data_IF_847568845382
#
_entry.id   IF_847568845382
#
_cell.length_a   1.000
_cell.length_b   1.000
_cell.length_c   1.000
_cell.angle_alpha   90.00
_cell.angle_beta   90.00
_cell.angle_gamma   90.00
#
_symmetry.space_group_name_H-M   'P 1'
#
loop_
_entity.id
_entity.type
_entity.pdbx_description
1 polymer ?
#
# COMPACT_ATOMS: atom_id res chain seq x y z
N UNK A 1 18.20 -44.21 -4.06
CA UNK A 1 17.97 -43.07 -3.07
C UNK A 1 16.19 -43.53 -2.52
N UNK A 2 16.05 -43.34 -1.21
CA UNK A 2 14.60 -43.16 -0.90
C UNK A 2 14.24 -41.45 -1.47
N UNK A 3 12.95 -41.28 -1.76
CA UNK A 3 12.21 -40.68 -2.33
C UNK A 3 12.15 -39.49 -1.26
N UNK A 4 12.47 -38.21 -0.77
CA UNK A 4 12.79 -37.04 -0.10
C UNK A 4 10.99 -37.11 0.55
N UNK A 5 10.88 -37.18 1.31
CA UNK A 5 9.33 -36.86 1.40
C UNK A 5 9.01 -35.70 2.06
N UNK A 6 8.49 -35.03 0.97
CA UNK A 6 8.19 -32.99 1.36
C UNK A 6 7.33 -33.22 2.63
N UNK A 7 8.32 -32.82 3.59
CA UNK A 7 7.70 -32.73 5.05
C UNK A 7 6.78 -31.44 5.04
N UNK A 8 5.38 -31.78 5.30
CA UNK A 8 4.01 -30.78 5.46
C UNK A 8 4.43 -30.48 6.73
N UNK A 9 5.04 -29.05 6.90
CA UNK A 9 4.97 -28.37 8.13
C UNK A 9 3.75 -27.80 8.50
N UNK A 10 2.86 -27.68 9.22
CA UNK A 10 1.70 -27.48 9.80
C UNK A 10 1.74 -26.77 10.91
N UNK A 11 1.18 -25.81 10.84
CA UNK A 11 1.02 -24.77 11.99
C UNK A 11 0.69 -25.36 13.52
N UNK A 12 0.71 -24.98 14.34
CA UNK A 12 0.23 -25.24 15.88
C UNK A 12 -1.24 -25.06 16.35
N UNK A 13 -1.59 -23.64 14.99
CA UNK A 13 -2.93 -23.43 15.18
C UNK A 13 -3.85 -24.13 14.79
N UNK A 14 -3.33 -24.89 13.98
CA UNK A 14 -4.47 -25.92 13.79
C UNK A 14 -4.89 -27.00 14.47
N UNK A 15 -3.99 -27.39 15.59
CA UNK A 15 -4.04 -27.93 17.58
C UNK A 15 -5.27 -26.83 18.12
N UNK A 16 -4.77 -25.75 18.32
CA UNK A 16 -5.31 -25.23 18.87
C UNK A 16 -7.23 -25.25 18.54
N UNK A 17 -7.38 -24.95 17.03
CA UNK A 17 -8.27 -24.94 16.15
C UNK A 17 -9.35 -26.13 16.25
N UNK A 18 -8.20 -27.60 16.51
CA UNK A 18 -9.26 -28.71 16.73
C UNK A 18 -9.55 -28.94 18.21
N UNK A 19 -9.24 -28.39 19.06
CA UNK A 19 -9.27 -28.50 20.29
C UNK A 19 -10.75 -27.66 20.62
N UNK A 20 -10.77 -26.54 20.39
CA UNK A 20 -11.78 -25.39 20.34
C UNK A 20 -12.94 -26.23 20.08
N UNK A 21 -14.01 -25.99 20.88
CA UNK A 21 -15.56 -26.02 20.65
C UNK A 21 -16.16 -25.39 19.84
N UNK A 22 -15.63 -24.14 19.43
CA UNK A 22 -16.31 -23.22 18.19
C UNK A 22 -16.14 -24.03 16.96
N UNK A 23 -16.40 -24.25 15.87
CA UNK A 23 -16.75 -25.02 14.82
C UNK A 23 -16.69 -24.09 13.80
N UNK A 24 -17.03 -22.42 13.78
CA UNK A 24 -17.02 -21.50 13.24
C UNK A 24 -16.08 -22.02 12.13
N UNK A 25 -16.23 -21.04 11.11
CA UNK A 25 -15.12 -21.46 9.30
C UNK A 25 -14.00 -20.30 9.73
N UNK A 26 -12.91 -20.94 9.05
CA UNK A 26 -12.42 -20.15 9.00
C UNK A 26 -11.41 -19.58 7.44
N UNK A 27 -11.00 -17.82 7.10
CA UNK A 27 -10.90 -17.52 5.61
C UNK A 27 -9.53 -17.63 5.56
N UNK A 28 -8.87 -18.75 4.50
CA UNK A 28 -7.65 -19.11 4.73
C UNK A 28 -6.75 -18.15 3.13
N UNK A 29 -6.15 -16.85 3.55
CA UNK A 29 -5.54 -16.21 2.60
C UNK A 29 -3.64 -17.04 2.16
N UNK A 30 -3.68 -16.97 1.01
CA UNK A 30 -4.26 -16.18 -0.31
C UNK A 30 -5.40 -17.12 -0.69
N UNK A 31 -6.52 -16.30 -1.04
CA UNK A 31 -7.77 -17.17 -2.22
C UNK A 31 -7.23 -17.64 -3.69
N UNK A 32 -6.55 -18.83 -3.61
CA UNK A 32 -5.66 -19.41 -4.69
C UNK A 32 -5.62 -20.88 -4.97
N UNK A 33 -6.73 -21.51 -6.16
CA UNK A 33 -6.89 -22.93 -6.06
C UNK A 33 -5.94 -24.13 -5.92
N UNK A 34 -4.84 -23.54 -6.31
CA UNK A 34 -3.72 -24.34 -6.50
C UNK A 34 -3.20 -24.29 -4.90
N UNK A 35 -2.98 -22.99 -4.23
CA UNK A 35 -2.20 -23.37 -2.90
C UNK A 35 -3.08 -23.90 -1.72
N UNK A 36 -4.73 -23.76 -2.08
CA UNK A 36 -6.01 -24.11 -1.05
C UNK A 36 -5.51 -25.81 -0.82
N UNK A 37 -4.91 -26.57 -2.16
CA UNK A 37 -4.45 -28.03 -1.56
C UNK A 37 -4.13 -28.09 -0.07
N UNK A 38 -2.96 -27.58 0.33
CA UNK A 38 -2.60 -27.73 1.86
C UNK A 38 -3.53 -27.45 2.93
N UNK A 39 -4.47 -26.01 2.25
CA UNK A 39 -5.72 -26.06 3.31
C UNK A 39 -6.41 -26.60 3.69
N UNK A 40 -7.07 -27.77 2.66
CA UNK A 40 -7.60 -28.96 2.68
C UNK A 40 -7.37 -29.61 2.95
N UNK A 41 -5.58 -29.85 3.33
CA UNK A 41 -5.35 -31.20 4.11
C UNK A 41 -5.03 -30.89 5.71
N UNK A 42 -4.89 -29.37 5.97
CA UNK A 42 -4.91 -28.94 7.32
C UNK A 42 -6.45 -28.56 7.99
N UNK A 43 -7.67 -28.45 6.89
CA UNK A 43 -9.13 -29.28 7.21
C UNK A 43 -9.18 -30.35 7.73
N UNK A 44 -8.65 -31.42 7.46
CA UNK A 44 -8.64 -32.33 7.91
C UNK A 44 -8.59 -33.05 9.06
N UNK A 45 -7.51 -32.09 9.73
CA UNK A 45 -7.06 -32.20 10.78
C UNK A 45 -7.89 -31.61 12.16
N UNK A 46 -7.62 -30.00 11.84
CA UNK A 46 -8.66 -28.96 12.37
C UNK A 46 -10.25 -28.92 12.63
N UNK A 47 -10.75 -29.32 11.67
CA UNK A 47 -12.17 -29.74 11.41
C UNK A 47 -13.09 -28.50 11.19
N UNK A 48 -12.57 -27.35 10.85
CA UNK A 48 -13.27 -26.23 10.66
C UNK A 48 -13.71 -26.10 8.60
N UNK A 49 -14.51 -26.16 8.75
CA UNK A 49 -14.96 -25.07 7.58
C UNK A 49 -14.45 -24.02 7.00
N UNK A 50 -14.00 -24.00 5.60
CA UNK A 50 -12.89 -23.30 4.94
C UNK A 50 -13.89 -22.56 3.70
N UNK A 51 -13.64 -21.13 3.64
CA UNK A 51 -14.72 -20.37 2.86
C UNK A 51 -13.95 -20.91 1.33
N UNK A 52 -12.94 -21.53 0.95
CA UNK A 52 -12.45 -21.42 -0.59
C UNK A 52 -11.30 -22.70 -0.15
N UNK A 53 -11.76 -23.98 -1.45
CA UNK A 53 -10.92 -24.89 -1.78
C UNK A 53 -10.79 -25.37 -3.06
N UNK A 54 -9.94 -26.51 -3.73
CA UNK A 54 -9.82 -27.22 -4.74
C UNK A 54 -10.91 -28.25 -5.14
N UNK A 55 -11.63 -27.64 -6.22
CA UNK A 55 -12.28 -28.90 -7.28
C UNK A 55 -12.09 -28.85 -8.06
N UNK A 56 -11.92 -29.84 -8.94
CA UNK A 56 -11.61 -30.32 -10.28
C UNK A 56 -12.30 -29.88 -11.42
N UNK A 57 -13.73 -29.86 -10.82
CA UNK A 57 -14.68 -28.98 -11.96
C UNK A 57 -15.52 -27.94 -10.88
N UNK A 58 -15.19 -26.90 -11.14
CA UNK A 58 -16.16 -25.42 -10.50
C UNK A 58 -17.62 -25.73 -11.35
N UNK A 59 -18.32 -25.67 -10.46
CA UNK A 59 -19.84 -25.40 -10.78
C UNK A 59 -19.63 -24.19 -11.36
N UNK A 60 -21.08 -23.95 -12.36
CA UNK A 60 -21.38 -22.45 -12.23
C UNK A 60 -22.07 -21.46 -10.92
N UNK A 61 -21.62 -20.70 -10.40
CA UNK A 61 -21.70 -19.69 -9.15
C UNK A 61 -20.82 -20.08 -8.18
N UNK A 62 -19.79 -20.79 -8.54
CA UNK A 62 -18.49 -21.54 -7.57
C UNK A 62 -18.42 -20.48 -6.52
N UNK A 63 -18.29 -19.03 -6.47
CA UNK A 63 -17.87 -18.08 -6.33
C UNK A 63 -18.69 -16.63 -5.91
N UNK A 64 -20.27 -17.09 -6.25
CA UNK A 64 -21.23 -16.11 -6.17
C UNK A 64 -20.94 -15.35 -4.81
N UNK A 65 -21.01 -15.97 -3.56
CA UNK A 65 -20.69 -15.25 -2.13
C UNK A 65 -19.79 -14.54 -2.34
N UNK A 66 -18.26 -15.05 -2.88
CA UNK A 66 -16.85 -14.43 -2.62
C UNK A 66 -17.05 -13.10 -3.60
N UNK A 67 -17.88 -13.45 -4.52
CA UNK A 67 -17.93 -12.06 -5.28
C UNK A 67 -18.92 -11.13 -5.47
N UNK A 68 -20.08 -11.52 -4.44
CA UNK A 68 -20.90 -10.42 -3.40
C UNK A 68 -19.73 -9.98 -2.38
N UNK A 69 -19.54 -10.50 -1.59
CA UNK A 69 -18.56 -9.67 -0.24
C UNK A 69 -17.56 -8.77 -1.20
N UNK A 70 -17.49 -7.74 -0.97
CA UNK A 70 -16.74 -6.42 -1.66
C UNK A 70 -15.47 -6.81 -0.97
N UNK A 71 -14.97 -7.42 -0.01
CA UNK A 71 -13.52 -7.55 0.28
C UNK A 71 -13.01 -9.39 -0.14
N UNK A 72 -13.76 -9.98 0.02
CA UNK A 72 -14.19 -11.44 -0.52
C UNK A 72 -13.57 -11.09 -2.22
N UNK A 73 -14.31 -10.44 -2.78
CA UNK A 73 -13.98 -10.22 -3.96
C UNK A 73 -12.36 -9.68 -4.34
N UNK A 74 -12.43 -8.55 -3.92
CA UNK A 74 -11.23 -7.88 -4.17
C UNK A 74 -9.91 -8.85 -3.82
N UNK A 75 -9.61 -9.64 -3.12
CA UNK A 75 -8.57 -10.33 -2.26
C UNK A 75 -8.83 -12.06 -3.27
N UNK A 76 -10.15 -12.07 -3.68
CA UNK A 76 -10.01 -13.36 -4.52
C UNK A 76 -9.18 -12.58 -6.38
N UNK A 77 -9.20 -11.41 -6.72
CA UNK A 77 -8.90 -11.18 -7.87
C UNK A 77 -7.15 -10.32 -7.81
N UNK A 78 -7.08 -9.71 -6.70
CA UNK A 78 -5.58 -8.98 -6.95
C UNK A 78 -4.58 -10.12 -5.95
N UNK A 79 -5.73 -10.68 -4.85
CA UNK A 79 -4.64 -11.59 -3.87
C UNK A 79 -3.97 -10.53 -2.92
N UNK A 80 -4.55 -9.40 -2.54
CA UNK A 80 -4.35 -8.35 -1.76
C UNK A 80 -5.58 -7.16 -1.73
N UNK A 81 -5.32 -7.10 0.20
CA UNK A 81 -6.04 -6.04 1.25
C UNK A 81 -6.62 -4.66 0.45
N UNK A 82 -7.73 -4.67 -0.09
CA UNK A 82 -8.66 -3.33 -0.28
C UNK A 82 -8.43 -2.00 0.35
N UNK A 83 -7.05 -1.07 -0.04
CA UNK A 83 -7.05 -0.01 0.99
C UNK A 83 -8.23 1.42 1.01
N UNK A 84 -8.49 1.03 0.26
CA UNK A 84 -10.38 1.55 -0.53
C UNK A 84 -11.49 1.00 0.37
N UNK A 85 -11.41 0.21 0.95
CA UNK A 85 -12.46 -0.60 2.12
C UNK A 85 -12.11 0.02 3.40
N UNK A 86 -12.23 1.21 3.76
CA UNK A 86 -11.47 1.99 5.07
C UNK A 86 -12.10 1.70 6.25
N UNK A 87 -13.21 1.02 6.08
CA UNK A 87 -14.17 0.66 7.13
C UNK A 87 -13.53 -0.98 7.60
N UNK A 88 -12.41 -1.07 8.05
CA UNK A 88 -12.00 -2.39 8.08
C UNK A 88 -13.34 -2.77 8.93
N UNK A 89 -13.55 -3.02 10.60
CA UNK A 89 -14.68 -2.95 11.33
C UNK A 89 -15.77 -3.87 10.90
N UNK A 90 -16.34 -3.08 9.59
CA UNK A 90 -17.70 -3.29 9.33
C UNK A 90 -17.05 -4.49 8.24
N UNK A 91 -15.78 -4.99 7.04
CA UNK A 91 -15.74 -5.62 6.66
C UNK A 91 -15.17 -6.92 7.16
N UNK A 92 -14.50 -6.92 8.74
CA UNK A 92 -14.60 -7.99 9.48
C UNK A 92 -16.00 -8.48 10.12
N UNK A 93 -16.93 -7.48 10.43
CA UNK A 93 -18.19 -7.73 10.97
C UNK A 93 -18.81 -8.66 9.80
N UNK A 94 -18.69 -8.31 8.77
CA UNK A 94 -19.74 -8.92 7.36
C UNK A 94 -18.95 -10.55 7.51
N UNK A 95 -17.66 -10.80 7.57
CA UNK A 95 -17.52 -12.24 7.68
C UNK A 95 -17.91 -13.08 8.96
N UNK A 96 -17.82 -12.22 10.23
CA UNK A 96 -18.11 -12.49 11.42
C UNK A 96 -19.96 -13.11 11.05
N UNK A 97 -20.82 -12.36 10.63
CA UNK A 97 -21.77 -12.43 10.67
C UNK A 97 -22.01 -13.92 9.92
N UNK A 98 -21.51 -14.16 9.02
CA UNK A 98 -21.08 -15.76 8.13
C UNK A 98 -20.91 -16.64 8.61
N UNK A 99 -20.77 -16.63 10.28
CA UNK A 99 -19.71 -17.40 10.81
C UNK A 99 -18.20 -17.75 10.37
N UNK A 100 -17.51 -17.21 9.91
CA UNK A 100 -16.13 -16.94 9.81
C UNK A 100 -15.64 -15.97 10.93
N UNK A 101 -14.73 -16.91 11.50
CA UNK A 101 -14.40 -16.48 12.75
C UNK A 101 -12.71 -15.69 12.84
N UNK A 102 -11.77 -16.87 11.80
CA UNK A 102 -10.40 -15.90 11.76
C UNK A 102 -10.24 -15.90 10.15
N UNK A 103 -9.35 -14.89 9.67
CA UNK A 103 -8.36 -14.96 8.51
C UNK A 103 -7.28 -15.13 8.70
N UNK A 104 -6.85 -16.56 8.33
CA UNK A 104 -5.57 -17.02 8.22
C UNK A 104 -4.66 -16.72 6.91
N UNK A 105 -3.48 -15.84 7.19
CA UNK A 105 -2.90 -15.37 6.20
C UNK A 105 -1.59 -16.51 6.50
N UNK A 106 -1.45 -17.60 5.26
CA UNK A 106 -0.23 -18.16 4.85
C UNK A 106 1.18 -18.00 4.64
N UNK A 107 1.94 -17.26 5.59
CA UNK A 107 2.95 -16.54 5.34
C UNK A 107 4.05 -17.20 4.25
N UNK A 108 3.85 -18.70 4.52
CA UNK A 108 5.02 -19.22 3.54
C UNK A 108 4.23 -19.42 1.82
N UNK A 109 3.25 -19.02 1.43
CA UNK A 109 2.83 -19.10 0.44
C UNK A 109 2.40 -17.49 0.08
N UNK A 110 2.99 -16.53 0.67
CA UNK A 110 3.10 -15.21 -0.05
C UNK A 110 4.54 -14.81 0.08
N UNK A 111 4.54 -13.39 -0.59
CA UNK A 111 6.11 -12.86 -0.65
C UNK A 111 5.64 -11.82 0.58
N UNK A 112 6.86 -11.68 1.11
CA UNK A 112 7.18 -10.65 2.91
C UNK A 112 6.58 -9.68 2.43
N UNK A 113 6.66 -9.49 1.57
CA UNK A 113 5.66 -7.48 1.16
C UNK A 113 4.55 -7.25 0.97
N UNK A 114 4.12 -8.73 0.68
CA UNK A 114 3.06 -8.90 0.75
C UNK A 114 1.95 -8.84 2.05
N UNK A 115 3.05 -9.80 3.11
CA UNK A 115 2.70 -9.98 4.51
C UNK A 115 2.34 -8.70 5.01
N UNK A 116 3.27 -7.52 4.69
CA UNK A 116 3.10 -6.53 5.78
C UNK A 116 2.32 -5.34 5.21
N UNK A 117 1.82 -5.44 3.70
CA UNK A 117 0.91 -5.10 3.16
C UNK A 117 -0.43 -5.90 4.44
N UNK A 118 -0.66 -6.84 4.04
CA UNK A 118 -1.91 -7.33 4.61
C UNK A 118 -2.05 -7.30 6.18
N UNK A 119 -1.02 -6.42 6.94
CA UNK A 119 -0.67 -6.60 8.33
C UNK A 119 -1.08 -5.18 8.56
N UNK A 120 -0.50 -4.38 7.39
CA UNK A 120 -0.78 -2.91 7.62
C UNK A 120 -2.56 -2.72 7.10
N UNK A 121 -3.31 -3.36 6.30
CA UNK A 121 -4.67 -2.97 6.43
C UNK A 121 -5.48 -3.64 7.81
N UNK A 122 -4.84 -4.72 8.38
CA UNK A 122 -5.69 -5.40 9.64
C UNK A 122 -4.82 -4.68 10.66
N UNK A 123 -4.78 -3.23 10.98
CA UNK A 123 -4.14 -2.26 12.05
C UNK A 123 -4.27 -3.08 13.45
N UNK A 124 -4.34 -4.43 13.78
CA UNK A 124 -4.27 -4.72 15.24
C UNK A 124 -3.51 -6.17 15.29
N UNK A 125 -3.31 -6.43 16.07
CA UNK A 125 -2.25 -8.13 16.62
C UNK A 125 -3.12 -9.40 16.19
N UNK A 126 -2.27 -10.47 15.68
CA UNK A 126 -2.96 -11.70 15.13
C UNK A 126 -3.37 -11.99 16.93
N UNK A 127 -4.47 -13.17 16.68
CA UNK A 127 -4.62 -13.75 17.70
C UNK A 127 -3.30 -14.78 18.34
N UNK A 128 -2.84 -15.90 17.01
CA UNK A 128 -1.91 -16.37 16.74
C UNK A 128 -0.75 -16.20 15.71
N UNK A 129 0.69 -15.97 16.14
CA UNK A 129 1.62 -16.14 14.59
C UNK A 129 2.49 -16.78 15.04
N UNK A 130 2.64 -17.57 13.94
CA UNK A 130 4.73 -18.44 14.12
C UNK A 130 4.83 -18.57 12.44
N UNK A 131 6.06 -18.83 12.09
CA UNK A 131 6.86 -19.31 11.25
C UNK A 131 5.98 -18.93 9.87
N UNK A 132 4.85 -19.80 10.06
CA UNK A 132 4.23 -20.27 8.58
C UNK A 132 2.66 -20.16 8.48
N UNK A 133 2.10 -18.80 10.03
CA UNK A 133 0.58 -18.11 9.66
C UNK A 133 0.96 -17.43 10.13
N UNK A 134 -0.32 -16.24 10.39
CA UNK A 134 -0.65 -15.12 10.95
C UNK A 134 -2.35 -15.44 11.50
N UNK A 135 -3.16 -15.39 12.24
CA UNK A 135 -4.46 -15.74 12.17
C UNK A 135 -5.07 -14.25 13.25
N UNK A 136 -5.93 -13.63 12.25
CA UNK A 136 -6.87 -12.33 12.81
C UNK A 136 -8.24 -12.72 13.15
N UNK A 137 -8.62 -12.49 14.28
CA UNK A 137 -10.16 -12.25 14.46
C UNK A 137 -10.91 -11.91 13.72
N UNK A 138 -11.88 -12.04 12.84
CA UNK A 138 -13.35 -11.40 12.31
C UNK A 138 -14.21 -10.58 13.36
N UNK A 139 -13.81 -10.40 14.59
CA UNK A 139 -14.22 -9.71 16.04
C UNK A 139 -13.72 -9.17 16.79
N UNK A 140 -12.87 -8.09 16.36
CA UNK A 140 -11.39 -7.76 16.99
C UNK A 140 -12.13 -6.69 17.92
N UNK A 141 -11.65 -7.00 19.54
CA UNK A 141 -12.35 -6.00 21.16
C UNK A 141 -11.11 -5.53 20.91
N UNK A 142 -11.59 -3.89 21.05
CA UNK A 142 -10.93 -3.19 21.73
C UNK A 142 -10.33 -3.13 23.19
N UNK A 143 -8.89 -3.51 23.95
CA UNK A 143 -7.91 -4.16 25.12
C UNK A 143 -8.18 -5.39 24.69
N UNK A 144 -8.35 -6.17 23.51
CA UNK A 144 -8.22 -7.66 23.83
C UNK A 144 -7.35 -7.90 22.41
N UNK A 145 -7.77 -7.07 21.22
CA UNK A 145 -6.95 -7.50 20.09
C UNK A 145 -5.99 -5.81 19.67
N UNK A 146 -6.82 -4.84 20.21
CA UNK A 146 -5.96 -3.79 20.15
C UNK A 146 -6.65 -2.42 20.73
N UNK A 147 -5.62 -1.64 21.31
CA UNK A 147 -5.20 -0.70 21.96
C UNK A 147 -5.33 0.92 21.33
N UNK A 148 -5.72 1.88 22.13
CA UNK A 148 -5.64 3.28 21.44
C UNK A 148 -4.48 3.66 21.60
N UNK A 149 -3.24 4.07 21.43
CA UNK A 149 -2.18 4.89 21.60
C UNK A 149 -2.50 6.00 22.19
N UNK A 150 -3.23 6.62 22.20
CA UNK A 150 -3.74 7.81 22.69
C UNK A 150 -5.68 8.12 23.07
N UNK A 151 -5.79 8.39 23.59
CA UNK A 151 -7.74 8.95 23.66
C UNK A 151 -7.59 10.44 22.89
N UNK A 152 -7.60 10.52 22.07
CA UNK A 152 -7.75 11.88 21.73
C UNK A 152 -8.49 12.85 21.52
N UNK A 153 -10.04 11.98 22.06
CA UNK A 153 -11.39 12.76 22.37
C UNK A 153 -11.50 11.37 23.00
N UNK A 154 -13.27 11.43 24.24
CA UNK A 154 -13.52 10.60 24.61
C UNK A 154 -13.76 9.13 24.39
N UNK A 155 -13.07 8.20 24.06
CA UNK A 155 -13.37 7.09 23.82
C UNK A 155 -12.97 6.82 21.97
N UNK A 156 -11.93 7.94 21.95
CA UNK A 156 -11.37 7.69 19.88
C UNK A 156 -10.23 8.16 20.02
N UNK A 157 -9.46 7.81 18.91
CA UNK A 157 -8.09 7.86 19.28
C UNK A 157 -7.40 6.98 18.13
N UNK A 158 -6.10 6.92 17.35
CA UNK A 158 -5.34 6.40 16.73
C UNK A 158 -5.12 4.84 17.38
N UNK A 159 -5.12 3.48 16.57
CA UNK A 159 -4.56 2.21 16.66
C UNK A 159 -2.72 2.55 16.01
N UNK A 160 -3.06 3.25 14.73
CA UNK A 160 -2.01 3.01 13.84
C UNK A 160 -2.06 4.36 13.03
N UNK A 161 -1.07 4.88 13.25
CA UNK A 161 -0.31 6.28 12.30
C UNK A 161 1.04 5.85 11.46
N UNK A 162 0.62 6.58 10.21
CA UNK A 162 1.96 6.06 9.30
C UNK A 162 2.01 7.38 8.40
N UNK A 163 2.86 7.57 7.97
CA UNK A 163 3.30 8.89 7.39
C UNK A 163 4.21 8.68 5.60
N UNK A 164 3.93 9.29 4.44
CA UNK A 164 4.52 8.80 3.73
C UNK A 164 6.24 9.13 3.77
N UNK A 165 6.59 9.38 4.95
CA UNK A 165 7.91 9.94 5.26
C UNK A 165 8.25 10.37 6.47
N UNK A 166 9.86 10.65 7.13
CA UNK A 166 10.44 11.39 7.90
C UNK A 166 10.83 12.32 7.28
N UNK A 167 10.77 12.57 6.05
CA UNK A 167 11.27 13.89 5.67
C UNK A 167 10.47 14.04 4.24
N UNK A 168 10.27 15.34 4.06
CA UNK A 168 9.30 16.21 3.25
C UNK A 168 10.00 17.82 2.73
N UNK A 169 9.48 17.50 1.14
CA UNK A 169 10.33 18.71 0.32
C UNK A 169 9.26 19.85 0.46
N UNK A 170 10.00 20.55 0.80
CA UNK A 170 8.78 22.17 0.46
C UNK A 170 7.72 22.08 -0.74
N UNK A 171 6.69 21.93 -0.49
CA UNK A 171 5.98 22.19 -1.71
C UNK A 171 5.28 20.84 -2.48
N UNK A 172 6.15 19.98 -1.65
CA UNK A 172 5.40 18.85 -2.05
C UNK A 172 4.71 18.05 -1.35
N UNK A 173 4.04 16.80 -1.60
CA UNK A 173 2.73 15.83 -0.88
C UNK A 173 3.21 15.61 0.30
N UNK A 174 2.55 15.40 1.62
CA UNK A 174 2.36 14.80 2.31
C UNK A 174 1.14 13.68 2.68
N UNK A 175 1.75 12.42 3.21
CA UNK A 175 -0.04 11.90 3.49
C UNK A 175 0.08 11.05 4.69
N UNK A 176 -0.68 11.44 5.98
CA UNK A 176 -1.01 10.37 6.82
C UNK A 176 -1.74 9.72 7.20
N UNK A 177 -1.56 8.32 7.46
CA UNK A 177 -2.40 7.53 7.55
C UNK A 177 -2.69 6.93 8.64
N UNK A 178 -4.25 7.29 9.15
CA UNK A 178 -4.68 7.14 10.17
C UNK A 178 -5.77 5.66 10.63
N UNK A 179 -5.20 4.94 11.21
CA UNK A 179 -6.56 4.11 11.86
C UNK A 179 -6.85 4.12 13.04
N UNK A 180 -7.95 4.86 13.12
CA UNK A 180 -8.85 5.28 14.05
C UNK A 180 -9.48 3.86 15.23
N UNK A 181 -9.49 3.58 16.48
CA UNK A 181 -10.60 3.02 16.74
C UNK A 181 -11.44 3.37 17.85
N UNK A 182 -12.25 3.30 18.59
CA UNK A 182 -13.47 3.77 19.54
C UNK A 182 -14.02 2.47 21.11
N UNK A 183 -13.45 3.12 21.58
CA UNK A 183 -13.86 2.57 23.25
C UNK A 183 -15.08 2.07 23.64
N UNK A 184 -15.97 3.44 23.38
CA UNK A 184 -17.42 3.77 22.99
C UNK A 184 -17.97 4.44 22.02
N UNK A 185 -19.28 3.92 21.70
CA UNK A 185 -20.08 5.03 20.69
C UNK A 185 -19.46 6.39 20.67
N UNK A 186 -19.64 7.00 19.11
CA UNK A 186 -19.66 8.23 19.36
C UNK A 186 -20.66 8.99 18.27
N UNK A 187 -20.70 10.18 18.69
CA UNK A 187 -21.96 10.55 18.35
C UNK A 187 -21.74 12.14 18.05
N UNK A 188 -20.37 12.06 17.28
CA UNK A 188 -20.36 13.50 16.49
C UNK A 188 -19.63 13.23 15.66
N UNK A 189 -19.63 14.11 14.60
CA UNK A 189 -17.83 14.04 13.71
C UNK A 189 -17.08 15.30 14.67
N UNK A 190 -15.51 14.68 14.85
CA UNK A 190 -14.81 15.33 14.94
C UNK A 190 -14.01 15.72 13.36
N UNK A 191 -12.74 17.13 13.68
CA UNK A 191 -12.15 17.67 12.84
C UNK A 191 -10.62 17.20 13.53
N UNK A 192 -9.81 16.46 12.32
CA UNK A 192 -8.46 16.52 12.59
C UNK A 192 -7.33 17.54 12.45
N UNK A 193 -6.36 17.82 13.06
CA UNK A 193 -5.46 18.84 13.08
C UNK A 193 -4.31 18.39 13.29
N UNK A 194 -3.32 18.85 12.23
CA UNK A 194 -2.00 18.16 11.85
C UNK A 194 -1.26 19.84 12.38
N UNK A 195 -0.20 19.60 13.33
CA UNK A 195 -0.02 20.14 13.55
C UNK A 195 1.94 20.76 13.33
N UNK A 196 2.72 21.09 12.79
CA UNK A 196 4.59 21.05 13.10
C UNK A 196 4.65 21.97 14.05
N UNK A 197 5.50 21.77 14.99
CA UNK A 197 5.69 21.81 16.20
C UNK A 197 7.64 21.91 16.16
N UNK A 198 8.27 23.41 16.37
CA UNK A 198 9.30 23.23 16.32
C UNK A 198 10.46 23.66 17.34
N UNK A 199 11.26 22.77 17.58
CA UNK A 199 11.88 22.10 18.86
C UNK A 199 12.62 23.72 19.54
N UNK A 200 12.57 24.68 18.52
CA UNK A 200 13.27 25.65 19.26
C UNK A 200 12.37 26.94 19.32
N UNK A 201 11.31 27.01 18.71
CA UNK A 201 10.68 27.80 18.96
C UNK A 201 9.51 27.54 19.72
N UNK A 202 9.13 28.90 20.26
CA UNK A 202 8.15 29.07 21.15
C UNK A 202 6.87 28.98 21.06
N UNK A 203 6.11 27.91 21.99
CA UNK A 203 4.65 27.53 21.84
C UNK A 203 3.68 28.26 20.98
N UNK A 204 4.04 29.62 20.71
CA UNK A 204 3.05 30.22 20.06
C UNK A 204 3.05 30.56 17.99
N UNK A 205 4.23 29.59 17.86
CA UNK A 205 3.79 29.42 16.06
C UNK A 205 3.20 28.22 15.29
N UNK A 206 3.00 27.65 16.18
CA UNK A 206 2.88 26.03 15.62
C UNK A 206 2.33 26.07 13.60
N UNK A 207 2.68 25.80 13.12
CA UNK A 207 2.09 25.43 11.75
C UNK A 207 1.35 24.80 11.45
N UNK A 208 -0.18 25.37 10.95
CA UNK A 208 -1.30 24.54 10.80
C UNK A 208 -1.02 23.82 9.33
N UNK A 209 -0.48 22.13 9.39
CA UNK A 209 -0.50 21.47 8.38
C UNK A 209 -1.61 21.19 7.54
N UNK A 210 -2.82 20.73 8.39
CA UNK A 210 -4.04 20.14 7.70
C UNK A 210 -4.71 20.54 8.68
N UNK A 211 -6.13 20.27 8.06
CA UNK A 211 -7.46 20.26 9.23
C UNK A 211 -8.29 19.39 8.02
N UNK A 212 -8.91 18.68 8.32
CA UNK A 212 -10.21 17.66 8.10
C UNK A 212 -11.09 17.38 8.58
N UNK A 213 -12.25 17.12 7.96
CA UNK A 213 -13.26 16.18 9.11
C UNK A 213 -13.15 14.71 8.75
N UNK A 214 -13.33 14.29 10.27
CA UNK A 214 -13.76 12.90 10.30
C UNK A 214 -14.81 12.73 10.73
N UNK A 215 -15.51 11.80 9.82
CA UNK A 215 -17.05 11.65 9.45
C UNK A 215 -17.11 10.26 10.87
N UNK A 216 -17.25 10.82 11.95
CA UNK A 216 -17.06 9.45 13.01
C UNK A 216 -18.49 9.69 13.87
N UNK A 217 -19.37 10.37 13.70
CA UNK A 217 -20.75 9.89 13.83
C UNK A 217 -21.87 8.87 13.80
N UNK A 218 -21.75 7.81 14.42
CA UNK A 218 -22.27 6.71 14.29
C UNK A 218 -21.08 5.27 14.37
N UNK A 219 -19.79 5.66 14.36
CA UNK A 219 -19.10 4.63 14.68
C UNK A 219 -19.53 4.46 16.39
N UNK A 220 -19.60 2.92 16.34
CA UNK A 220 -20.21 2.06 17.46
C UNK A 220 -18.73 1.68 18.40
N UNK A 221 -18.87 0.89 19.15
CA UNK A 221 -17.75 0.05 19.88
C UNK A 221 -17.06 -0.48 19.42
N UNK A 222 -15.56 -0.99 19.54
CA UNK A 222 -14.78 -1.38 18.55
C UNK A 222 -14.92 -0.91 17.24
N UNK A 223 -14.76 0.22 16.84
CA UNK A 223 -15.06 0.80 15.44
C UNK A 223 -13.35 0.92 15.24
N UNK A 224 -13.22 0.45 13.64
CA UNK A 224 -11.45 0.59 13.30
C UNK A 224 -11.80 0.86 11.73
N UNK A 225 -11.73 2.19 11.43
CA UNK A 225 -11.85 2.61 10.07
C UNK A 225 -10.42 3.60 9.87
N UNK A 226 -9.95 2.95 8.80
CA UNK A 226 -8.79 3.93 8.20
C UNK A 226 -9.84 5.18 7.75
N UNK A 227 -8.18 6.09 7.73
CA UNK A 227 -8.43 7.39 7.33
C UNK A 227 -7.43 7.79 6.59
N UNK A 228 -7.16 8.54 5.39
CA UNK A 228 -5.82 8.80 4.55
C UNK A 228 -6.22 10.40 4.54
N UNK A 229 -4.87 11.04 4.83
CA UNK A 229 -5.03 12.71 4.82
C UNK A 229 -4.08 13.23 4.01
N UNK A 230 -3.90 13.66 2.97
CA UNK A 230 -3.14 14.58 2.23
C UNK A 230 -3.06 15.64 1.99
N UNK A 231 -1.86 16.51 2.45
CA UNK A 231 -1.52 18.09 1.99
C UNK A 231 -0.42 18.02 1.32
N UNK A 232 -0.54 19.53 0.98
CA UNK A 232 0.40 19.96 -0.26
C UNK A 232 1.48 20.99 0.92
N UNK A 233 2.64 20.33 1.12
CA UNK A 233 3.63 21.07 2.10
C UNK A 233 2.92 22.72 2.02
N UNK A 234 2.46 23.81 2.41
CA UNK A 234 3.05 25.28 1.80
C UNK A 234 4.90 25.64 1.82
N UNK A 235 4.90 26.27 1.10
CA UNK A 235 6.33 26.62 0.37
C UNK A 235 7.03 27.97 1.40
N UNK A 236 5.99 28.11 2.74
CA UNK A 236 6.13 29.20 3.08
C UNK A 236 6.80 28.52 4.79
N UNK A 237 6.75 27.13 4.71
CA UNK A 237 7.27 26.51 6.10
C UNK A 237 8.89 26.39 5.86
N UNK A 238 9.49 26.90 6.85
CA UNK A 238 11.18 27.10 6.98
C UNK A 238 11.69 25.44 7.01
N UNK A 239 12.82 25.32 6.46
CA UNK A 239 13.67 23.79 6.51
C UNK A 239 13.73 23.78 7.96
N UNK A 240 13.78 22.84 8.08
CA UNK A 240 13.70 22.25 9.36
C UNK A 240 13.42 20.81 10.06
N UNK A 241 13.40 20.89 11.05
CA UNK A 241 13.44 19.45 11.82
C UNK A 241 12.60 20.33 13.03
N UNK A 242 10.86 18.98 12.53
CA UNK A 242 9.69 19.75 13.44
C UNK A 242 9.30 18.39 13.97
N UNK A 243 8.46 18.62 15.15
CA UNK A 243 7.56 17.34 15.53
C UNK A 243 6.36 17.28 15.33
N UNK A 244 5.73 16.56 14.17
CA UNK A 244 4.50 16.64 14.01
C UNK A 244 3.85 15.70 14.54
N UNK A 245 2.53 16.33 14.96
CA UNK A 245 1.48 16.50 16.57
C UNK A 245 -0.18 16.39 15.67
N UNK A 246 -0.82 15.35 16.28
CA UNK A 246 -2.30 15.25 15.52
C UNK A 246 -2.85 15.58 17.07
N UNK A 247 -4.11 16.61 16.51
CA UNK A 247 -5.39 16.89 17.59
C UNK A 247 -6.96 16.54 16.53
N UNK A 248 -7.55 16.19 17.96
CA UNK A 248 -8.98 16.28 17.08
C UNK A 248 -9.57 17.25 17.92
N UNK A 249 -10.25 18.33 17.17
CA UNK A 249 -11.50 19.03 17.77
C UNK A 249 -12.81 18.94 17.28
N UNK A 250 -13.18 18.96 18.37
CA UNK A 250 -15.09 18.56 18.77
C UNK A 250 -15.74 19.86 18.39
N UNK A 251 -17.28 19.92 17.88
CA UNK A 251 -18.10 20.74 17.73
C UNK A 251 -18.37 21.51 18.45
N UNK A 252 -18.32 21.80 19.35
CA UNK A 252 -18.51 22.23 20.81
C UNK A 252 -17.48 23.04 21.52
N UNK A 253 -16.05 23.62 21.18
CA UNK A 253 -15.46 23.71 21.51
C UNK A 253 -14.72 23.54 22.72
N UNK A 254 -14.77 21.93 22.83
CA UNK A 254 -14.13 21.31 24.04
C UNK A 254 -12.93 21.10 24.28
N UNK A 255 -12.46 22.01 25.22
CA UNK A 255 -10.90 22.34 25.29
C UNK A 255 -10.29 21.22 25.50
N UNK A 256 -10.42 19.88 25.36
CA UNK A 256 -9.43 18.87 25.73
C UNK A 256 -9.37 17.98 24.64
N UNK A 257 -8.32 19.03 24.03
CA UNK A 257 -7.42 18.10 23.16
C UNK A 257 -6.58 17.74 22.89
N UNK A 258 -6.22 16.54 24.13
CA UNK A 258 -5.32 15.49 24.16
C UNK A 258 -4.49 15.51 22.32
N UNK A 259 -2.90 15.95 22.50
CA UNK A 259 -2.27 16.06 21.65
C UNK A 259 -1.44 14.82 21.37
N UNK A 260 -1.19 13.99 20.40
CA UNK A 260 -0.55 13.01 19.85
C UNK A 260 0.30 13.68 19.22
N UNK A 261 1.72 12.85 19.79
CA UNK A 261 3.27 13.20 19.00
C UNK A 261 3.19 11.66 18.04
N UNK A 262 3.13 12.26 16.53
CA UNK A 262 3.21 11.01 15.34
C UNK A 262 4.87 10.96 15.61
N UNK A 263 5.84 11.64 15.45
CA UNK A 263 7.15 11.64 15.06
C UNK A 263 7.83 13.17 14.34
N UNK A 264 9.14 12.67 14.60
CA UNK A 264 9.94 13.66 13.83
C UNK A 264 9.75 13.96 12.12
N UNK A 265 9.38 14.70 11.73
CA UNK A 265 9.28 15.20 10.46
C UNK A 265 10.31 16.33 9.89
N UNK A 266 11.04 16.25 8.80
CA UNK A 266 12.19 17.19 8.64
C UNK A 266 11.65 17.68 7.15
N UNK A 267 11.41 19.12 7.34
CA UNK A 267 11.04 19.71 6.12
C UNK A 267 12.21 20.27 5.17
N UNK A 268 12.86 20.03 4.37
CA UNK A 268 14.05 19.85 3.24
C UNK A 268 13.73 21.04 2.22
N UNK A 269 14.55 21.73 1.67
CA UNK A 269 14.66 22.58 0.13
C UNK A 269 15.46 21.85 -0.94
N UNK A 270 15.63 20.74 -0.66
CA UNK A 270 16.16 19.91 -1.40
C UNK A 270 16.34 18.59 -1.13
N UNK A 271 16.22 17.58 -2.20
CA UNK A 271 15.88 16.07 -1.68
C UNK A 271 15.90 15.58 -0.77
N UNK A 272 15.01 14.62 -0.13
CA UNK A 272 15.31 14.14 1.07
C UNK A 272 16.14 13.08 0.36
N UNK A 273 16.97 12.30 1.81
CA UNK A 273 18.19 11.30 1.50
C UNK A 273 16.90 10.51 0.91
N UNK A 274 16.97 9.54 -0.92
CA UNK A 274 17.14 8.39 -0.59
C UNK A 274 18.24 7.12 -0.73
N UNK A 275 18.04 5.87 0.12
CA UNK A 275 19.39 5.57 -0.33
C UNK A 275 19.45 4.51 -1.44
N UNK A 276 19.90 5.02 -2.86
CA UNK A 276 19.72 4.35 -3.63
C UNK A 276 21.07 3.19 -4.27
N UNK A 277 20.90 1.87 -4.16
CA UNK A 277 22.20 1.92 -4.88
C UNK A 277 23.29 2.37 -5.76
N UNK A 278 24.53 1.60 -5.50
CA UNK A 278 25.07 2.88 -6.35
C UNK A 278 25.09 2.60 -8.16
N UNK A 279 24.75 1.84 -8.78
CA UNK A 279 24.22 1.28 -9.99
C UNK A 279 22.73 1.85 -10.51
N UNK A 280 22.34 2.48 -9.83
CA UNK A 280 21.06 3.00 -9.86
C UNK A 280 20.95 4.79 -10.12
N UNK A 281 21.03 5.40 -11.63
CA UNK A 281 20.59 6.77 -12.50
C UNK A 281 19.54 7.08 -11.22
N UNK A 282 19.50 8.34 -10.67
CA UNK A 282 18.67 9.17 -9.54
C UNK A 282 18.06 10.20 -10.62
N UNK A 283 16.65 9.99 -10.59
CA UNK A 283 15.76 10.97 -10.97
C UNK A 283 14.92 11.76 -10.51
N UNK A 284 14.52 11.82 -9.56
CA UNK A 284 13.56 12.21 -8.92
C UNK A 284 12.53 13.03 -9.49
N UNK A 285 12.00 12.81 -10.64
CA UNK A 285 11.03 12.89 -11.29
C UNK A 285 9.33 12.82 -10.62
N UNK A 286 8.45 13.68 -10.82
CA UNK A 286 7.06 13.29 -9.62
C UNK A 286 6.13 13.59 -10.79
N UNK A 287 5.10 11.93 -11.10
CA UNK A 287 3.82 12.22 -12.04
C UNK A 287 2.85 12.21 -11.24
N UNK A 288 1.71 13.57 -11.75
CA UNK A 288 0.47 13.74 -11.00
C UNK A 288 0.67 14.26 -9.44
N UNK A 289 1.52 14.55 -9.42
CA UNK A 289 2.10 14.39 -7.61
C UNK A 289 1.65 13.50 -6.44
N UNK A 290 1.55 12.56 -7.15
CA UNK A 290 1.63 10.76 -6.57
C UNK A 290 2.30 9.63 -6.49
N UNK A 291 3.33 9.77 -7.70
CA UNK A 291 4.12 8.97 -7.93
C UNK A 291 5.43 9.66 -8.27
N UNK A 292 6.39 8.82 -7.69
CA UNK A 292 7.74 9.46 -7.99
C UNK A 292 8.60 8.74 -8.48
N UNK A 293 9.34 8.74 -10.05
CA UNK A 293 10.37 7.78 -10.14
C UNK A 293 11.78 8.48 -9.61
N UNK A 294 12.07 7.94 -8.61
CA UNK A 294 13.17 8.28 -8.05
C UNK A 294 14.36 7.95 -8.43
N UNK A 295 14.80 6.99 -9.28
CA UNK A 295 16.03 6.58 -10.39
C UNK A 295 15.44 4.89 -11.26
N UNK A 296 16.64 4.87 -11.83
CA UNK A 296 16.58 3.95 -12.69
C UNK A 296 17.35 3.29 -13.16
N UNK A 297 17.45 1.80 -13.74
CA UNK A 297 18.34 1.00 -14.02
C UNK A 297 18.36 0.56 -15.33
N UNK A 298 19.66 0.67 -16.36
CA UNK A 298 19.73 -0.04 -17.56
C UNK A 298 20.51 -0.94 -17.51
N UNK A 299 20.13 -2.08 -17.85
CA UNK A 299 20.93 -3.32 -18.10
C UNK A 299 20.75 -4.36 -19.60
N UNK A 300 22.01 -4.49 -20.21
CA UNK A 300 21.41 -5.57 -21.58
C UNK A 300 22.33 -6.29 -21.13
N UNK A 301 21.94 -7.43 -20.75
CA UNK A 301 22.26 -8.85 -20.77
C UNK A 301 22.19 -9.54 -22.03
N UNK A 302 21.57 -9.27 -22.82
CA UNK A 302 21.20 -9.69 -24.24
C UNK A 302 21.11 -8.44 -25.74
N UNK A 303 21.81 -8.96 -27.18
CA UNK A 303 21.26 -7.94 -27.98
C UNK A 303 20.24 -7.14 -27.94
N UNK A 304 19.12 -8.44 -28.03
CA UNK A 304 17.50 -8.36 -28.30
C UNK A 304 16.88 -8.08 -27.17
N UNK A 305 17.31 -7.77 -26.09
CA UNK A 305 16.97 -7.19 -24.46
C UNK A 305 17.45 -6.05 -24.27
N UNK A 306 16.38 -5.19 -23.47
CA UNK A 306 16.85 -3.95 -22.64
C UNK A 306 16.38 -4.58 -21.70
N UNK A 307 16.80 -4.65 -20.46
CA UNK A 307 16.00 -4.84 -19.16
C UNK A 307 16.26 -3.46 -18.62
N UNK A 308 15.20 -2.74 -18.09
CA UNK A 308 14.55 -1.55 -17.41
C UNK A 308 14.25 -1.91 -16.16
N UNK A 309 15.07 -1.50 -15.55
CA UNK A 309 14.14 -1.34 -13.75
C UNK A 309 14.02 0.06 -13.46
N UNK A 310 12.74 -0.03 -13.08
CA UNK A 310 12.54 1.49 -12.44
C UNK A 310 12.51 0.91 -10.53
N UNK A 311 13.05 2.49 -10.11
CA UNK A 311 12.47 2.66 -8.51
C UNK A 311 11.18 3.49 -8.52
N UNK A 312 10.05 3.04 -7.71
CA UNK A 312 9.29 4.02 -7.55
C UNK A 312 9.34 4.47 -6.52
N UNK A 313 8.56 5.60 -5.82
CA UNK A 313 8.25 5.76 -4.61
C UNK A 313 6.80 6.18 -4.70
N UNK A 314 5.89 5.79 -3.85
CA UNK A 314 4.32 6.35 -3.27
C UNK A 314 4.65 7.85 -2.83
N UNK A 315 4.23 8.91 -3.56
CA UNK A 315 3.96 10.00 -2.26
C UNK A 315 2.72 9.92 -1.90
N UNK A 316 2.24 9.69 -2.61
CA UNK A 316 0.55 9.06 -1.98
C UNK A 316 -0.27 8.38 -2.23
N UNK A 317 -1.76 8.01 -1.58
CA UNK A 317 -2.35 7.17 -2.34
C UNK A 317 -2.97 7.09 -3.69
N UNK A 318 -2.88 6.34 -4.58
CA UNK A 318 -3.10 6.41 -5.80
C UNK A 318 -4.79 5.87 -5.88
N UNK A 319 -5.76 6.33 -6.40
CA UNK A 319 -7.02 6.32 -6.78
C UNK A 319 -7.52 5.07 -7.85
N UNK A 320 -6.05 4.91 -8.68
CA UNK A 320 -6.33 3.90 -10.18
C UNK A 320 -5.15 3.41 -9.99
N UNK A 321 -5.27 2.36 -11.05
CA UNK A 321 -4.30 1.63 -11.28
C UNK A 321 -3.71 1.99 -12.16
N UNK A 322 -2.29 2.59 -12.20
CA UNK A 322 -2.09 3.70 -13.66
C UNK A 322 -1.15 2.90 -14.47
N UNK A 323 -1.07 3.03 -15.21
CA UNK A 323 0.13 2.23 -16.60
C UNK A 323 1.35 2.93 -16.56
N UNK A 324 2.10 2.35 -16.93
CA UNK A 324 3.85 2.82 -16.92
C UNK A 324 3.79 2.80 -18.59
N UNK A 325 4.34 3.69 -19.48
CA UNK A 325 4.97 2.96 -20.24
C UNK A 325 6.07 3.62 -20.71
N UNK A 326 6.76 2.28 -21.23
CA UNK A 326 8.54 2.57 -21.51
C UNK A 326 8.40 2.61 -23.27
N UNK A 327 9.44 3.73 -23.75
CA UNK A 327 9.25 3.98 -25.25
C UNK A 327 10.60 3.85 -25.46
N UNK A 328 11.24 3.39 -26.41
CA UNK A 328 12.75 3.49 -26.87
C UNK A 328 12.57 3.86 -28.05
N UNK A 329 13.38 5.08 -28.33
CA UNK A 329 13.26 5.80 -29.43
C UNK A 329 14.29 6.64 -30.35
N UNK A 330 14.29 6.76 -31.49
CA UNK A 330 15.50 7.61 -32.16
C UNK A 330 15.37 8.96 -31.97
N UNK A 331 16.46 9.58 -31.57
CA UNK A 331 16.33 11.09 -31.00
C UNK A 331 15.81 12.38 -32.16
N UNK A 332 16.32 11.62 -33.30
CA UNK A 332 16.07 12.81 -34.01
C UNK A 332 15.08 13.03 -34.92
N UNK A 333 14.19 11.86 -34.97
CA UNK A 333 12.78 12.16 -35.41
C UNK A 333 11.25 11.81 -34.24
N UNK A 334 11.74 10.95 -33.08
CA UNK A 334 11.47 11.10 -31.88
C UNK A 334 10.21 9.66 -32.23
N UNK A 335 10.61 9.10 -33.12
CA UNK A 335 9.98 7.79 -33.47
C UNK A 335 9.90 6.89 -32.55
N UNK A 336 9.28 6.10 -32.04
CA UNK A 336 9.36 5.06 -30.76
C UNK A 336 9.97 3.63 -32.17
N UNK A 337 10.88 2.86 -31.50
CA UNK A 337 10.99 1.77 -32.33
C UNK A 337 10.89 0.09 -31.46
N UNK A 338 10.83 0.76 -29.90
CA UNK A 338 10.31 -0.12 -29.21
C UNK A 338 9.40 0.30 -27.98
N UNK A 339 8.66 -0.18 -27.24
CA UNK A 339 7.99 -0.10 -26.06
C UNK A 339 7.70 -1.26 -25.46
N UNK A 340 7.01 -0.97 -24.36
CA UNK A 340 6.08 -1.40 -23.64
C UNK A 340 5.25 -0.47 -22.70
N UNK A 341 4.20 -1.05 -22.40
CA UNK A 341 3.00 -0.52 -21.78
C UNK A 341 1.71 -1.19 -20.93
N UNK A 342 2.42 -0.64 -19.54
CA UNK A 342 2.16 -1.85 -18.27
C UNK A 342 1.28 -1.43 -17.64
N UNK A 343 0.68 -2.04 -17.03
CA UNK A 343 0.47 -1.68 -14.89
C UNK A 343 1.51 -2.46 -14.41
N UNK A 344 2.01 -1.78 -13.19
CA UNK A 344 3.60 -2.04 -12.37
C UNK A 344 3.46 -3.75 -12.27
N UNK A 345 4.70 -4.19 -12.21
CA UNK A 345 4.61 -5.96 -12.24
C UNK A 345 3.97 -6.43 -12.97
N UNK A 346 3.54 -6.19 -13.97
CA UNK A 346 3.08 -6.54 -15.35
C UNK A 346 1.04 -7.10 -14.76
N UNK A 347 0.84 -6.35 -13.44
CA UNK A 347 -0.17 -6.00 -13.15
C UNK A 347 -0.60 -7.28 -12.05
N UNK A 348 0.74 -7.59 -11.69
CA UNK A 348 0.93 -8.43 -10.29
C UNK A 348 0.92 -7.65 -9.25
N UNK A 349 1.25 -5.85 -8.85
CA UNK A 349 0.91 -4.98 -7.83
C UNK A 349 0.21 -4.02 -8.20
N UNK A 350 -0.60 -3.68 -8.61
CA UNK A 350 -0.93 -2.15 -9.26
C UNK A 350 -0.46 -0.89 -8.30
N UNK A 351 -0.60 -0.14 -8.87
CA UNK A 351 -0.37 1.34 -8.06
C UNK A 351 -1.42 1.89 -7.04
N UNK A 352 -3.16 1.55 -7.34
CA UNK A 352 -3.97 1.69 -6.09
C UNK A 352 -3.28 0.77 -5.21
N UNK A 353 -2.65 0.02 -4.71
CA UNK A 353 -2.36 -0.35 -3.88
C UNK A 353 -1.05 -0.29 -3.05
N UNK A 354 -0.30 0.42 -3.67
CA UNK A 354 0.77 1.48 -2.73
C UNK A 354 0.43 1.83 -1.82
N UNK A 355 1.40 2.15 -0.54
CA UNK A 355 0.51 2.86 0.35
C UNK A 355 2.03 4.17 0.48
N UNK A 356 1.25 5.44 0.92
CA UNK A 356 2.18 6.15 1.16
C UNK A 356 3.58 5.72 1.73
N UNK A 357 4.56 6.81 1.17
CA UNK A 357 5.81 6.58 1.18
C UNK A 357 6.54 4.87 0.73
N UNK A 358 5.64 4.63 -0.13
CA UNK A 358 6.39 2.57 -0.29
C UNK A 358 7.02 2.76 -1.40
N UNK A 359 8.39 2.05 -1.65
CA UNK A 359 9.50 2.02 -2.57
C UNK A 359 9.29 0.79 -3.22
N UNK A 360 9.21 0.57 -4.81
CA UNK A 360 8.55 -0.23 -5.45
C UNK A 360 9.65 -0.20 -6.35
N UNK A 361 10.39 -1.65 -7.07
CA UNK A 361 11.13 -2.31 -7.89
C UNK A 361 10.38 -2.74 -8.79
N UNK A 362 10.22 -1.81 -10.12
CA UNK A 362 9.36 -2.53 -11.13
C UNK A 362 10.58 -3.22 -12.83
N UNK A 363 10.08 -3.81 -13.09
CA UNK A 363 11.27 -4.90 -14.04
C UNK A 363 10.27 -4.53 -15.60
N UNK A 364 11.01 -3.58 -16.33
CA UNK A 364 10.06 -3.59 -17.65
C UNK A 364 10.78 -4.27 -18.63
N UNK A 365 10.91 -5.40 -19.15
CA UNK A 365 11.91 -6.05 -20.01
C UNK A 365 11.59 -5.84 -21.43
N UNK A 366 12.37 -4.66 -22.49
CA UNK A 366 11.91 -4.55 -23.24
C UNK A 366 12.58 -5.14 -24.27
N UNK A 367 11.77 -6.13 -25.51
CA UNK A 367 12.79 -6.44 -26.80
C UNK A 367 12.87 -5.07 -27.47
N UNK A 368 14.06 -5.02 -28.30
CA UNK A 368 14.82 -5.17 -29.58
C UNK A 368 15.26 -5.59 -30.80
N UNK A 369 14.52 -7.26 -30.63
CA UNK A 369 15.14 -7.84 -31.87
C UNK A 369 14.75 -7.28 -33.11
N UNK A 370 13.63 -6.69 -33.67
CA UNK A 370 12.99 -5.96 -34.41
C UNK A 370 13.74 -4.51 -34.47
N UNK A 371 14.32 -3.52 -33.78
CA UNK A 371 14.81 -2.65 -33.58
C UNK A 371 15.80 -2.28 -34.88
N UNK A 372 15.45 -1.22 -35.78
CA UNK A 372 16.78 -0.98 -36.69
C UNK A 372 18.55 -0.89 -36.09
N UNK A 373 19.44 -1.04 -36.52
CA UNK A 373 20.10 -0.73 -36.16
C UNK A 373 20.53 0.82 -35.79
N UNK A 374 20.76 1.94 -34.36
CA UNK A 374 21.03 2.72 -34.10
C UNK A 374 21.42 3.39 -33.05
N UNK A 375 21.07 4.23 -32.60
CA UNK A 375 21.25 4.89 -30.76
C UNK A 375 20.22 5.44 -30.85
N UNK A 376 19.67 5.24 -29.57
CA UNK A 376 18.35 5.90 -29.26
C UNK A 376 18.04 5.41 -27.51
N UNK A 377 17.21 6.77 -27.59
CA UNK A 377 16.71 7.23 -25.84
C UNK A 377 15.91 6.28 -25.59
N UNK A 378 15.65 6.29 -24.27
CA UNK A 378 14.45 5.73 -23.62
C UNK A 378 13.62 6.95 -22.65
N UNK A 379 12.05 6.73 -22.50
CA UNK A 379 11.43 8.01 -22.29
C UNK A 379 10.85 6.95 -21.67
N UNK A 380 9.88 7.56 -20.49
CA UNK A 380 8.42 6.79 -19.68
C UNK A 380 7.45 7.90 -19.36
N UNK A 381 6.46 7.41 -19.42
CA UNK A 381 5.35 8.25 -18.82
C UNK A 381 4.69 7.22 -18.18
N UNK A 382 3.51 7.69 -17.48
CA UNK A 382 2.55 7.09 -16.64
C UNK A 382 1.03 7.96 -17.06
N UNK A 383 0.20 6.97 -17.40
CA UNK A 383 -1.28 7.75 -18.07
C UNK A 383 -1.92 6.57 -17.54
N UNK A 384 -3.46 7.47 -16.82
CA UNK A 384 -4.75 6.71 -16.76
C UNK A 384 -5.38 5.92 -17.82
N UNK A 385 -5.60 4.31 -17.54
CA UNK A 385 -6.03 3.20 -18.47
C UNK A 385 -7.76 3.47 -18.94
N UNK A 386 -8.10 4.21 -18.20
CA UNK A 386 -9.45 4.53 -18.67
C UNK A 386 -9.85 5.44 -19.84
N UNK A 387 -8.99 6.39 -19.86
CA UNK A 387 -8.89 7.84 -20.14
C UNK A 387 -8.30 8.07 -20.79
N UNK A 388 -6.81 7.53 -21.07
CA UNK A 388 -5.71 7.90 -21.47
C UNK A 388 -4.94 9.23 -21.21
N UNK A 389 -5.28 9.42 -20.32
CA UNK A 389 -4.78 10.72 -20.12
C UNK A 389 -3.34 10.44 -19.30
N UNK A 390 -2.28 11.07 -19.78
CA UNK A 390 -0.83 11.45 -19.21
C UNK A 390 -1.11 12.16 -17.74
N UNK A 391 -0.43 11.50 -17.00
CA UNK A 391 -0.07 12.29 -15.85
C UNK A 391 0.91 13.28 -16.11
N UNK A 392 0.61 14.48 -15.26
CA UNK A 392 1.38 15.67 -15.33
C UNK A 392 3.01 15.40 -14.54
N UNK A 393 3.69 15.90 -15.49
CA UNK A 393 5.48 14.97 -15.18
C UNK A 393 6.08 16.53 -14.52
N UNK A 394 7.10 16.25 -13.50
CA UNK A 394 7.75 17.57 -12.81
C UNK A 394 8.62 16.41 -12.66
N UNK A 395 10.03 17.26 -12.74
CA UNK A 395 11.55 16.74 -13.27
C UNK A 395 12.01 17.92 -12.18
N UNK A 396 13.09 16.99 -11.39
CA UNK A 396 13.93 17.59 -10.34
C UNK A 396 14.24 19.23 -9.96
N UNK A 397 14.61 19.78 -11.46
CA UNK A 397 14.85 20.97 -11.79
C UNK A 397 13.74 22.10 -12.42
N UNK A 398 12.22 21.19 -11.65
CA UNK A 398 11.34 22.39 -11.99
C UNK A 398 10.72 22.27 -13.51
N UNK A 399 11.61 21.58 -14.42
CA UNK A 399 10.83 21.90 -15.68
C UNK A 399 10.09 20.64 -15.86
N UNK A 400 8.93 21.02 -16.91
CA UNK A 400 8.20 19.96 -17.65
C UNK A 400 8.73 19.47 -18.82
N UNK A 401 8.35 18.07 -18.49
CA UNK A 401 8.69 17.62 -20.32
C UNK A 401 7.76 17.47 -21.16
N UNK A 402 8.23 17.84 -22.81
CA UNK A 402 7.09 17.82 -23.54
C UNK A 402 6.49 16.64 -23.87
N UNK A 403 4.88 16.73 -24.18
CA UNK A 403 4.27 15.63 -23.86
C UNK A 403 4.07 14.39 -23.07
N UNK A 404 4.24 15.05 -21.37
CA UNK A 404 4.44 14.87 -20.04
C UNK A 404 5.58 13.12 -20.47
N UNK A 405 5.88 13.28 -21.20
CA UNK A 405 7.18 12.02 -21.09
C UNK A 405 8.57 12.92 -20.95
N UNK A 406 8.68 11.90 -19.68
CA UNK A 406 10.04 11.93 -19.38
C UNK A 406 10.97 10.91 -20.21
N UNK A 407 12.45 11.61 -20.66
CA UNK A 407 13.24 11.30 -21.08
C UNK A 407 14.72 10.75 -20.40
N UNK A 408 15.11 9.58 -20.24
CA UNK A 408 15.56 9.34 -18.97
C UNK A 408 17.31 9.73 -19.01
N UNK A 409 18.19 10.24 -18.69
CA UNK A 409 18.86 10.92 -18.98
C UNK A 409 20.13 9.98 -18.75
N UNK A 410 21.43 9.64 -19.31
CA UNK A 410 21.82 8.57 -19.35
C UNK A 410 22.74 7.89 -20.60
N UNK A 411 23.10 6.79 -20.40
CA UNK A 411 23.42 6.34 -21.39
C UNK A 411 22.72 6.04 -22.75
N UNK A 412 23.02 6.34 -23.99
CA UNK A 412 22.21 5.72 -25.19
C UNK A 412 22.19 4.11 -25.26
N UNK A 413 21.02 3.86 -25.82
CA UNK A 413 21.05 1.96 -26.27
C UNK A 413 21.09 2.10 -27.67
N UNK A 414 22.70 1.35 -27.68
CA UNK A 414 23.18 0.89 -29.33
C UNK A 414 22.22 0.17 -29.79
N UNK A 415 21.71 -0.53 -30.95
CA UNK A 415 21.64 -1.53 -31.34
C UNK A 415 22.15 -1.71 -32.82
N UNK A 416 23.26 -2.69 -32.49
CA UNK A 416 23.84 -3.61 -33.50
C UNK A 416 23.24 -4.53 -34.31
N UNK A 417 23.93 -4.16 -35.90
CA UNK A 417 23.01 -5.49 -37.05
C UNK A 417 22.99 -6.71 -36.33
#
# INVERSE_FOLDING_TARGET
TPIEQQEIRLSQFNQILKNDQNRAAILELPIDPIKAKQNMFAQAIHQRPIMFGHISREPLGAYEYIDENPLLRVLRQSNEMPPWLTNVGEQLATLAMDDVEFIVMHKDQIGADRIEHWKRYLPFEPVFEDNTIAAFSTSPEVEEDFSLLADLAPGIGPVRVITSGDCVEVGDVFEVDVAWATTWPVEQNYRVVFTLEDEQARIEDNQMLLTEELSSSGWGKNSLVWAYYVTKLNPDVPAGEYQLEMTLQGNRGENGSTTFPIGKLVVSKSDCDHELPPEVIPVGAVFGEQLRLVGYQLLRPDPKFLEVTLYWRAEQRMPLDYKVFVHVFEEETDVPVAQDDSIPHRGGFPTNFWAPGEEITDHVPIYLGNAPAGRYGVAIGVYDPVTGERLHVLERDGNEPQDQRLVLPGEKIEVSE
#
